data_IF_928297100642
#
_entry.id   IF_928297100642
#
_cell.length_a   1.000
_cell.length_b   1.000
_cell.length_c   1.000
_cell.angle_alpha   90.00
_cell.angle_beta   90.00
_cell.angle_gamma   90.00
#
_symmetry.space_group_name_H-M   'P 1'
#
loop_
_entity.id
_entity.type
_entity.pdbx_description
1 polymer ?
#
# COMPACT_ATOMS: atom_id res chain seq x y z
N UNK A 1 -0.23 8.42 22.66
CA UNK A 1 0.35 6.86 23.33
C UNK A 1 1.54 6.72 22.01
N UNK A 2 2.97 6.13 23.28
CA UNK A 2 4.38 5.64 22.03
C UNK A 2 3.62 4.81 21.55
N UNK A 3 3.69 4.25 20.09
CA UNK A 3 3.61 2.70 19.26
C UNK A 3 4.48 2.00 19.93
N UNK A 4 4.89 1.45 20.37
CA UNK A 4 5.41 -0.07 20.71
C UNK A 4 5.05 -1.28 19.86
N UNK A 5 4.13 -2.03 19.98
CA UNK A 5 4.00 -2.94 19.67
C UNK A 5 2.56 -2.85 18.12
N UNK A 6 2.34 -4.13 17.41
CA UNK A 6 1.32 -3.83 16.43
C UNK A 6 0.17 -3.86 16.73
N UNK A 7 -0.35 -4.07 18.26
CA UNK A 7 -1.56 -3.87 18.66
C UNK A 7 -1.50 -2.42 18.92
N UNK A 8 -0.86 -1.93 19.09
CA UNK A 8 -1.15 -0.47 19.31
C UNK A 8 -1.10 0.50 18.40
N UNK A 9 -0.31 0.30 16.90
CA UNK A 9 -0.52 0.92 16.20
C UNK A 9 -2.01 0.25 14.91
N UNK A 10 -2.11 -1.13 15.03
CA UNK A 10 -3.84 -0.96 14.87
C UNK A 10 -4.71 -0.53 15.89
N UNK A 11 -5.06 -0.41 17.19
CA UNK A 11 -5.64 0.38 17.74
C UNK A 11 -6.03 2.13 17.23
N UNK A 12 -4.83 2.29 17.11
CA UNK A 12 -4.67 3.82 16.58
C UNK A 12 -5.52 3.95 15.36
N UNK A 13 -4.96 2.98 14.04
CA UNK A 13 -5.69 3.01 13.07
C UNK A 13 -7.37 2.75 13.19
N UNK A 14 -7.45 2.01 13.82
CA UNK A 14 -9.22 2.21 14.27
C UNK A 14 -9.72 3.28 14.99
N UNK A 15 -8.58 4.25 15.48
CA UNK A 15 -9.39 5.05 15.85
C UNK A 15 -9.69 6.12 15.42
N UNK A 16 -8.90 6.13 13.92
CA UNK A 16 -8.90 7.63 12.82
C UNK A 16 -9.92 7.24 11.92
N UNK A 17 -9.98 7.93 11.12
CA UNK A 17 -10.97 8.03 9.41
C UNK A 17 -9.97 6.75 8.15
N UNK A 18 -11.16 5.71 8.37
CA UNK A 18 -11.04 4.86 7.36
C UNK A 18 -10.26 5.19 6.32
N UNK A 19 -8.81 4.56 5.87
CA UNK A 19 -8.57 5.28 4.03
C UNK A 19 -9.12 4.24 3.45
N UNK A 20 -8.94 4.70 1.87
CA UNK A 20 -9.45 3.81 1.16
C UNK A 20 -8.23 3.25 0.29
N UNK A 21 -7.93 2.05 0.05
CA UNK A 21 -7.17 1.48 -0.90
C UNK A 21 -7.18 1.07 -2.47
N UNK A 22 -7.06 1.44 -3.04
CA UNK A 22 -7.02 1.10 -4.34
C UNK A 22 -6.16 -0.18 -4.97
N UNK A 23 -6.75 -1.30 -4.74
CA UNK A 23 -6.48 -2.94 -5.05
C UNK A 23 -6.01 -2.87 -6.84
N UNK A 24 -4.81 -3.04 -7.36
CA UNK A 24 -5.17 -3.23 -8.95
C UNK A 24 -4.69 -4.90 -8.75
N UNK A 25 -5.36 -5.29 -9.87
CA UNK A 25 -5.19 -6.50 -10.29
C UNK A 25 -6.16 -6.93 -9.14
N UNK A 26 -8.15 -6.78 -8.93
CA UNK A 26 -8.39 -7.43 -7.63
C UNK A 26 -9.23 -8.77 -7.78
N UNK A 27 -8.83 -9.36 -9.10
CA UNK A 27 -9.05 -10.65 -9.14
C UNK A 27 -8.21 -11.75 -9.11
N UNK A 28 -7.65 -11.18 -7.56
CA UNK A 28 -6.69 -12.06 -6.31
C UNK A 28 -7.25 -12.50 -5.44
N UNK A 29 -7.65 -13.64 -5.05
CA UNK A 29 -8.47 -14.44 -4.02
C UNK A 29 -7.62 -13.89 -2.36
N UNK A 30 -6.34 -13.37 -2.43
CA UNK A 30 -5.25 -13.52 -1.05
C UNK A 30 -5.78 -11.50 -1.02
N UNK A 31 -5.54 -11.10 -1.81
CA UNK A 31 -5.35 -10.01 -2.00
C UNK A 31 -6.95 -9.47 -1.58
N UNK A 32 -8.00 -9.89 -2.13
CA UNK A 32 -9.27 -9.53 -1.92
C UNK A 32 -9.53 -10.08 -0.42
N UNK A 33 -9.44 -11.33 0.01
CA UNK A 33 -9.30 -11.65 1.82
C UNK A 33 -8.66 -10.82 2.51
N UNK A 34 -7.75 -10.05 2.26
CA UNK A 34 -6.97 -9.02 2.93
C UNK A 34 -7.99 -8.06 3.40
N UNK A 35 -8.25 -7.47 1.91
CA UNK A 35 -9.30 -6.25 2.25
C UNK A 35 -10.58 -6.34 2.60
N UNK A 36 -11.14 -7.04 2.35
CA UNK A 36 -12.41 -8.04 3.35
C UNK A 36 -11.89 -7.81 4.64
N UNK A 37 -11.06 -8.44 5.16
CA UNK A 37 -10.58 -8.84 7.10
C UNK A 37 -10.13 -7.45 7.46
N UNK A 38 -9.80 -6.64 6.50
CA UNK A 38 -9.24 -4.86 6.93
C UNK A 38 -10.36 -4.05 6.64
N UNK A 39 -11.95 -4.22 6.72
CA UNK A 39 -13.08 -3.16 6.06
C UNK A 39 -13.26 -3.06 7.51
N UNK A 40 -12.81 -3.37 8.75
CA UNK A 40 -13.41 -2.13 9.97
C UNK A 40 -12.49 -0.88 9.40
N UNK A 41 -11.28 -0.86 9.24
CA UNK A 41 -10.40 0.41 9.26
C UNK A 41 -9.64 0.94 7.97
N UNK A 42 -10.89 0.25 6.71
CA UNK A 42 -9.82 0.47 5.32
C UNK A 42 -11.37 0.37 4.37
N UNK A 43 -11.82 0.83 3.38
CA UNK A 43 -12.59 1.32 2.58
C UNK A 43 -11.38 1.05 1.11
N UNK A 44 -12.09 0.09 0.06
CA UNK A 44 -11.50 -0.53 -0.91
C UNK A 44 -12.12 -0.23 -1.92
N UNK A 45 -11.18 0.48 -3.03
CA UNK A 45 -11.80 0.30 -4.45
C UNK A 45 -11.39 -0.76 -5.82
N UNK A 46 -11.47 -1.83 -5.81
CA UNK A 46 -11.07 -2.55 -6.52
C UNK A 46 -11.12 -2.77 -8.20
N UNK A 47 -9.68 -2.54 -8.49
CA UNK A 47 -9.22 -2.00 -9.77
C UNK A 47 -9.08 -3.48 -10.70
N UNK A 48 -9.87 -3.54 -11.78
CA UNK A 48 -9.91 -4.80 -12.45
C UNK A 48 -9.80 -4.74 -14.23
N UNK A 49 -9.33 -5.54 -14.61
CA UNK A 49 -9.36 -5.14 -16.38
C UNK A 49 -10.63 -6.10 -16.62
N UNK A 50 -11.18 -5.49 -17.75
CA UNK A 50 -12.62 -5.50 -18.46
C UNK A 50 -13.25 -7.33 -18.33
N UNK A 51 -11.86 -7.99 -18.82
CA UNK A 51 -11.95 -9.60 -19.15
C UNK A 51 -11.80 -10.51 -17.89
N UNK A 52 -11.72 -9.56 -16.62
CA UNK A 52 -11.23 -10.26 -15.59
C UNK A 52 -12.58 -9.71 -14.64
N UNK A 53 -13.87 -9.10 -15.25
CA UNK A 53 -14.52 -8.88 -14.32
C UNK A 53 -15.35 -9.67 -13.34
N UNK A 54 -15.53 -10.99 -14.11
CA UNK A 54 -16.60 -11.72 -13.95
C UNK A 54 -15.45 -12.77 -13.10
N UNK A 55 -14.43 -13.11 -13.31
CA UNK A 55 -13.61 -13.65 -12.46
C UNK A 55 -13.45 -12.75 -10.77
N UNK A 56 -13.30 -11.74 -11.38
CA UNK A 56 -13.80 -10.80 -9.75
C UNK A 56 -14.96 -11.21 -8.97
N UNK A 57 -16.38 -11.31 -9.59
CA UNK A 57 -17.63 -11.49 -8.98
C UNK A 57 -17.59 -12.85 -8.33
N UNK A 58 -17.09 -14.09 -9.37
CA UNK A 58 -17.59 -14.90 -8.99
C UNK A 58 -16.24 -15.32 -7.49
N UNK A 59 -14.92 -14.65 -7.60
CA UNK A 59 -14.42 -14.68 -6.10
C UNK A 59 -14.79 -14.01 -4.91
N UNK A 60 -15.74 -12.88 -5.15
CA UNK A 60 -16.35 -12.18 -4.26
C UNK A 60 -17.43 -13.18 -3.55
N UNK A 61 -18.66 -13.55 -4.53
CA UNK A 61 -19.30 -14.80 -4.34
C UNK A 61 -18.78 -15.52 -3.22
N UNK A 62 -17.48 -16.68 -3.94
CA UNK A 62 -17.14 -17.79 -2.77
C UNK A 62 -16.94 -16.65 -1.25
N UNK A 63 -16.29 -15.08 -1.38
CA UNK A 63 -16.02 -15.09 -0.82
C UNK A 63 -17.56 -14.68 0.34
N UNK A 64 -18.34 -14.81 0.00
CA UNK A 64 -19.81 -14.45 0.69
C UNK A 64 -20.13 -12.29 0.21
N UNK A 65 -19.51 -12.00 -0.05
CA UNK A 65 -19.63 -10.87 -0.56
C UNK A 65 -20.23 -10.57 -1.97
N UNK A 66 -21.36 -9.15 -1.99
CA UNK A 66 -21.89 -9.03 -3.22
C UNK A 66 -20.90 -8.28 -3.93
N UNK A 67 -20.34 -7.85 -4.95
CA UNK A 67 -19.81 -6.66 -6.07
C UNK A 67 -20.29 -5.73 -5.50
N UNK A 68 -21.99 -5.45 -5.82
CA UNK A 68 -22.69 -4.05 -5.18
C UNK A 68 -21.75 -3.54 -3.92
N UNK A 69 -21.28 -4.49 -2.72
CA UNK A 69 -20.64 -3.55 -1.55
C UNK A 69 -19.10 -2.99 -1.67
N UNK A 70 -18.67 -2.95 -3.51
CA UNK A 70 -17.76 -2.45 -3.49
C UNK A 70 -18.01 -1.37 -4.62
N UNK A 71 -16.74 -0.55 -4.70
CA UNK A 71 -16.00 0.61 -5.69
C UNK A 71 -15.78 -0.19 -6.68
N UNK A 72 -15.92 -0.74 -8.11
CA UNK A 72 -15.28 -1.32 -8.74
C UNK A 72 -15.13 -0.84 -9.89
N UNK A 73 -13.82 -0.46 -10.27
CA UNK A 73 -13.23 0.80 -11.35
C UNK A 73 -12.58 -0.39 -12.36
N UNK A 74 -13.30 -0.13 -13.72
CA UNK A 74 -13.02 -1.26 -14.82
C UNK A 74 -11.62 -0.44 -15.74
N UNK A 75 -10.73 -1.30 -15.59
CA UNK A 75 -9.16 -0.59 -16.56
C UNK A 75 -9.56 -0.21 -17.42
N UNK A 76 -9.60 1.08 -18.15
CA UNK A 76 -9.20 1.37 -19.28
C UNK A 76 -8.63 0.53 -20.48
N UNK A 77 -8.68 0.73 -21.74
CA UNK A 77 -8.28 -0.74 -22.67
C UNK A 77 -6.88 0.24 -22.91
N UNK A 78 -6.17 -0.57 -22.94
CA UNK A 78 -4.34 0.09 -23.35
C UNK A 78 -3.64 0.34 -22.11
N UNK A 79 -4.61 0.82 -20.81
CA UNK A 79 -3.89 0.71 -19.15
C UNK A 79 -3.52 -0.18 -18.64
N UNK A 80 -2.42 -0.15 -18.28
CA UNK A 80 -1.77 -1.16 -17.02
C UNK A 80 -2.85 -0.71 -15.62
N UNK A 81 -3.71 -2.12 -15.41
CA UNK A 81 -3.93 -2.00 -13.76
C UNK A 81 -3.50 -1.05 -12.79
N UNK A 82 -2.33 -0.97 -12.52
CA UNK A 82 -1.35 -0.20 -11.60
C UNK A 82 -1.07 0.84 -12.18
N UNK A 83 -1.54 1.54 -12.88
CA UNK A 83 -1.44 3.17 -13.85
C UNK A 83 -2.87 3.46 -13.26
N UNK A 84 -3.96 2.66 -13.61
CA UNK A 84 -5.24 2.73 -13.40
C UNK A 84 -5.28 3.29 -11.80
N UNK A 85 -5.43 1.88 -10.66
CA UNK A 85 -5.05 2.48 -9.76
C UNK A 85 -3.90 3.98 -8.74
N UNK A 86 -2.97 4.14 -9.46
CA UNK A 86 -2.15 4.87 -9.01
C UNK A 86 -2.90 6.07 -9.49
N UNK A 87 -3.49 6.36 -10.68
CA UNK A 87 -4.27 7.60 -11.09
C UNK A 87 -5.72 7.84 -10.28
N UNK A 88 -6.47 6.95 -9.81
CA UNK A 88 -7.19 6.83 -8.88
C UNK A 88 -6.92 7.86 -7.41
N UNK A 89 -5.72 7.19 -6.69
CA UNK A 89 -4.55 7.96 -6.00
C UNK A 89 -4.72 9.70 -6.05
N UNK A 90 -4.08 9.79 -7.12
CA UNK A 90 -3.87 11.30 -7.40
C UNK A 90 -5.15 12.19 -7.99
N UNK A 91 -6.12 11.20 -8.22
CA UNK A 91 -7.47 12.19 -8.27
C UNK A 91 -8.05 12.06 -6.87
N UNK A 92 -7.66 11.46 -5.96
CA UNK A 92 -8.29 11.78 -4.53
C UNK A 92 -9.39 10.24 -4.32
N UNK A 93 -9.21 9.72 -5.00
CA UNK A 93 -10.13 8.64 -4.90
C UNK A 93 -10.17 7.45 -3.92
N UNK A 94 -8.45 7.70 -3.67
CA UNK A 94 -7.79 6.38 -3.01
C UNK A 94 -6.59 6.97 -1.97
N UNK A 95 -6.21 6.48 -1.15
CA UNK A 95 -5.24 6.98 -0.60
C UNK A 95 -3.77 6.48 -0.61
N UNK A 96 -4.07 5.01 -0.68
CA UNK A 96 -2.63 4.00 -1.29
C UNK A 96 -3.06 3.07 -2.11
N UNK A 97 -2.25 2.35 -2.62
CA UNK A 97 -1.97 1.46 -3.91
C UNK A 97 -1.82 0.19 -2.92
N UNK A 98 -2.58 -1.10 -3.37
CA UNK A 98 -2.35 -2.35 -3.04
C UNK A 98 -2.29 -3.46 -4.16
N UNK A 99 -1.45 -4.31 -4.18
CA UNK A 99 -0.51 -4.69 -5.44
C UNK A 99 -2.07 -6.75 -5.13
N UNK A 100 -2.69 -6.95 -6.23
CA UNK A 100 -2.83 -8.46 -6.31
C UNK A 100 -2.06 -9.05 -6.97
N UNK A 101 -2.46 -10.07 -8.05
CA UNK A 101 -1.36 -10.91 -8.49
C UNK A 101 -1.22 -10.33 -9.74
N UNK A 102 0.30 -9.37 -9.55
CA UNK A 102 0.76 -8.87 -10.01
C UNK A 102 2.33 -8.84 -9.73
N UNK A 103 3.65 -9.22 -11.31
CA UNK A 103 4.28 -9.20 -11.17
C UNK A 103 5.00 -8.00 -10.29
N UNK A 104 5.67 -7.85 -9.44
CA UNK A 104 6.33 -6.94 -8.66
C UNK A 104 7.07 -5.83 -9.12
N UNK A 105 7.74 -5.98 -10.58
CA UNK A 105 8.23 -4.53 -10.99
C UNK A 105 7.04 -3.76 -11.85
N UNK A 106 6.14 -4.30 -11.67
CA UNK A 106 4.78 -3.63 -12.67
C UNK A 106 3.49 -2.63 -11.72
N UNK A 107 3.55 -2.99 -10.34
CA UNK A 107 3.04 -1.93 -9.54
C UNK A 107 4.12 -0.39 -9.74
N UNK A 108 5.53 -0.51 -9.22
CA UNK A 108 6.42 0.25 -9.29
C UNK A 108 6.73 0.96 -10.35
N UNK A 109 6.07 0.20 -11.45
CA UNK A 109 5.95 1.11 -12.85
C UNK A 109 5.05 1.92 -12.96
N UNK A 110 3.42 1.41 -12.47
CA UNK A 110 2.08 2.33 -12.29
C UNK A 110 2.50 2.99 -11.54
N UNK A 111 3.15 3.11 -10.09
CA UNK A 111 3.40 4.65 -9.15
C UNK A 111 4.15 5.55 -10.11
N UNK A 112 5.57 5.04 -10.74
CA UNK A 112 6.38 6.04 -11.59
C UNK A 112 5.70 6.47 -12.93
N UNK A 113 4.40 6.21 -13.52
CA UNK A 113 4.16 6.25 -14.67
C UNK A 113 3.94 7.91 -14.56
N UNK A 114 4.31 8.52 -15.53
CA UNK A 114 4.28 9.95 -15.95
C UNK A 114 2.59 10.31 -15.83
N UNK A 115 1.74 9.64 -16.29
CA UNK A 115 0.40 9.57 -16.54
C UNK A 115 -0.39 9.35 -15.22
N UNK A 116 0.27 8.81 -13.85
CA UNK A 116 -0.39 8.72 -12.62
C UNK A 116 0.16 9.97 -12.13
N UNK A 117 0.74 11.00 -12.02
CA UNK A 117 1.51 12.10 -11.76
C UNK A 117 1.69 12.37 -10.45
N UNK A 118 2.25 10.75 -9.65
CA UNK A 118 2.17 11.27 -8.02
C UNK A 118 4.12 11.03 -8.13
N UNK A 119 5.06 11.33 -8.73
CA UNK A 119 6.16 11.49 -8.90
C UNK A 119 6.43 13.03 -7.85
N UNK A 120 7.02 13.18 -7.13
CA UNK A 120 7.00 13.76 -6.01
C UNK A 120 8.62 14.85 -6.29
N UNK A 121 9.47 13.94 -7.23
CA UNK A 121 10.98 14.29 -7.53
C UNK A 121 12.12 13.68 -6.56
N UNK A 122 11.56 13.18 -5.18
CA UNK A 122 12.29 12.14 -4.38
C UNK A 122 12.50 11.03 -4.34
N UNK A 123 13.79 10.35 -3.56
CA UNK A 123 13.83 9.37 -3.47
C UNK A 123 12.68 8.55 -3.06
N UNK A 124 12.49 7.31 -3.81
CA UNK A 124 11.47 6.69 -3.19
C UNK A 124 12.45 4.90 -2.66
N UNK A 125 12.33 5.10 -1.60
CA UNK A 125 12.50 3.81 -0.73
C UNK A 125 11.49 2.77 -0.38
N UNK A 126 12.33 2.04 0.64
CA UNK A 126 11.30 0.59 0.62
C UNK A 126 11.41 0.47 2.53
N UNK A 127 10.48 0.69 3.96
CA UNK A 127 10.71 0.80 4.87
C UNK A 127 9.77 -0.74 5.03
N UNK A 128 10.02 -1.50 5.83
CA UNK A 128 9.63 -2.93 6.84
C UNK A 128 9.83 -2.70 7.95
N UNK A 129 8.34 -2.85 8.80
CA UNK A 129 8.35 -2.70 10.01
C UNK A 129 8.09 -4.14 10.59
N UNK A 130 9.33 -4.18 11.91
CA UNK A 130 8.77 -5.57 12.92
C UNK A 130 8.81 -5.24 14.20
N UNK A 131 7.73 -6.48 14.65
CA UNK A 131 7.59 -6.81 16.13
C UNK A 131 8.51 -7.76 16.52
N UNK A 132 9.45 -7.53 16.72
CA UNK A 132 10.17 -8.58 17.40
C UNK A 132 10.37 -9.15 18.66
N UNK A 133 10.13 -10.31 18.88
CA UNK A 133 9.99 -11.25 20.13
C UNK A 133 10.94 -11.38 21.16
N UNK A 134 10.60 -10.64 22.73
CA UNK A 134 11.60 -10.02 22.98
C UNK A 134 12.30 -8.54 22.74
N UNK A 135 12.46 -8.26 22.10
CA UNK A 135 12.58 -6.59 22.08
C UNK A 135 11.33 -5.67 22.16
N UNK A 136 11.59 -5.05 22.82
CA UNK A 136 10.70 -3.77 23.61
C UNK A 136 10.07 -2.72 22.92
N UNK A 137 10.07 -2.83 21.76
CA UNK A 137 9.32 -1.59 20.53
C UNK A 137 9.85 -2.79 19.06
N UNK A 138 9.00 -1.55 18.38
CA UNK A 138 8.90 -1.36 16.72
C UNK A 138 10.23 -1.73 16.25
N UNK A 139 11.09 -2.46 14.69
CA UNK A 139 12.01 -2.20 14.78
C UNK A 139 11.31 -1.91 13.10
N UNK A 140 12.56 -0.74 12.14
CA UNK A 140 11.93 -0.26 10.87
C UNK A 140 13.61 -0.88 10.54
N UNK A 141 13.37 -1.65 9.20
CA UNK A 141 14.48 -2.17 8.06
C UNK A 141 14.46 -1.35 6.95
N UNK A 142 15.33 -0.60 6.33
CA UNK A 142 15.22 0.15 5.51
C UNK A 142 16.23 0.46 4.53
N UNK A 143 16.77 0.31 3.38
CA UNK A 143 16.12 -0.20 2.23
C UNK A 143 16.47 -1.72 2.23
N UNK A 144 14.78 -2.38 2.09
CA UNK A 144 15.47 -3.68 1.83
C UNK A 144 15.08 -4.33 0.45
N UNK A 145 14.85 -3.26 -0.65
CA UNK A 145 14.06 -3.95 -1.65
C UNK A 145 14.70 -2.51 -2.97
N UNK A 146 14.59 -2.05 -2.61
CA UNK A 146 14.65 -1.05 -3.53
C UNK A 146 15.70 -0.09 -4.50
N UNK A 147 16.91 0.08 -3.23
CA UNK A 147 17.70 0.95 -3.67
C UNK A 147 19.30 -0.34 -3.67
N UNK A 148 19.56 -0.70 -4.49
CA UNK A 148 20.04 -2.09 -4.22
C UNK A 148 22.06 -1.96 -4.27
N UNK A 149 22.40 -0.08 -4.42
CA UNK A 149 23.93 -0.15 -3.80
C UNK A 149 23.42 1.58 -3.72
N UNK A 150 23.18 1.95 -2.37
CA UNK A 150 23.07 3.34 -2.39
C UNK A 150 24.24 4.18 -2.60
N UNK A 151 24.28 5.38 -2.91
CA UNK A 151 25.35 6.17 -2.59
C UNK A 151 24.94 6.97 -1.92
N UNK A 152 25.89 8.06 -1.04
CA UNK A 152 25.98 8.75 -0.15
C UNK A 152 24.68 9.66 0.37
N UNK A 153 24.39 10.42 -1.08
CA UNK A 153 23.25 10.91 -1.46
C UNK A 153 21.89 10.10 -0.98
N UNK A 154 21.85 8.88 -2.02
CA UNK A 154 20.70 8.17 -1.42
C UNK A 154 20.54 7.70 -0.06
N UNK A 155 21.53 7.06 0.60
CA UNK A 155 21.50 6.88 1.94
C UNK A 155 21.02 7.84 2.64
N UNK A 156 21.15 9.26 2.39
CA UNK A 156 20.75 10.39 2.90
C UNK A 156 18.85 10.37 2.91
N UNK A 157 18.78 10.21 1.54
CA UNK A 157 17.19 9.92 1.41
C UNK A 157 16.38 8.95 2.01
N UNK A 158 16.95 7.53 1.95
CA UNK A 158 16.32 6.55 2.72
C UNK A 158 16.24 6.95 4.28
N UNK A 159 17.42 7.28 4.36
CA UNK A 159 16.91 8.10 6.47
C UNK A 159 16.07 8.59 6.30
N UNK A 160 16.01 9.83 5.58
CA UNK A 160 14.73 11.05 5.95
C UNK A 160 13.01 10.14 5.58
N UNK A 161 13.30 9.49 4.23
CA UNK A 161 11.82 8.56 4.11
C UNK A 161 11.71 8.04 5.50
N UNK A 162 12.25 6.80 6.23
CA UNK A 162 12.37 6.17 7.49
C UNK A 162 12.23 6.60 8.40
N UNK A 163 12.32 7.88 8.90
CA UNK A 163 11.96 9.23 9.87
C UNK A 163 10.42 9.99 9.69
N UNK A 164 10.41 10.13 8.41
CA UNK A 164 9.28 10.44 7.95
C UNK A 164 8.03 9.26 8.10
N UNK A 165 8.41 8.44 7.36
CA UNK A 165 7.97 7.31 8.62
C UNK A 165 7.70 7.04 9.74
N UNK A 166 8.50 6.65 10.38
CA UNK A 166 8.23 6.67 11.95
C UNK A 166 7.48 7.97 12.58
N UNK A 167 7.62 8.89 12.05
CA UNK A 167 7.16 10.32 12.97
C UNK A 167 5.46 10.16 11.98
N UNK A 168 5.00 9.94 11.43
CA UNK A 168 3.54 9.34 10.84
C UNK A 168 2.77 8.63 11.63
N UNK A 169 3.97 7.43 12.11
CA UNK A 169 2.51 6.23 13.12
C UNK A 169 2.97 6.73 14.53
N UNK A 170 3.86 8.11 14.92
CA UNK A 170 4.09 8.94 16.48
C UNK A 170 4.91 8.77 16.93
N UNK A 171 6.18 7.84 16.38
CA UNK A 171 7.48 8.33 17.02
C UNK A 171 8.01 9.52 16.99
N UNK A 172 8.51 10.28 17.78
CA UNK A 172 8.85 11.44 17.67
C UNK A 172 10.18 11.45 17.25
N UNK A 173 11.20 10.97 17.94
CA UNK A 173 12.57 10.66 17.83
C UNK A 173 12.74 9.27 18.06
N UNK A 174 13.07 9.19 16.31
CA UNK A 174 13.28 7.79 16.10
C UNK A 174 14.65 7.42 16.26
N UNK A 175 15.09 6.43 16.79
CA UNK A 175 16.92 6.44 16.65
C UNK A 175 17.23 5.69 15.12
N UNK A 176 18.27 5.80 14.70
CA UNK A 176 19.05 5.62 13.52
C UNK A 176 20.57 4.49 13.95
N UNK A 177 20.42 3.70 13.12
CA UNK A 177 21.93 3.11 12.93
C UNK A 177 21.85 2.90 11.46
N UNK A 178 23.01 2.81 10.88
CA UNK A 178 23.66 2.89 9.24
C UNK A 178 24.81 2.34 9.49
#
# INVERSE_FOLDING_TARGET
MAIKSFDDLIAKVKSGKKSTVALACANDEHALQAVIHASDIVNAVLVVEKDKVEDLNNLLAELGKNPSDFDIEVVPEGMHPSVCAAKLIHAGKADFLMKGKIMTGNPLKGVLAPEAELRTGGLMSHVMLFEVPGYHKLLGVTDGGMCTYPDLEKKIGIVKNAVEFFHGIGVEKPNVAA
#
